data_IF_973464393310
#
_entry.id   IF_973464393310
#
_cell.length_a   1.000
_cell.length_b   1.000
_cell.length_c   1.000
_cell.angle_alpha   90.00
_cell.angle_beta   90.00
_cell.angle_gamma   90.00
#
_symmetry.space_group_name_H-M   'P 1'
#
loop_
_entity.id
_entity.type
_entity.pdbx_description
1 polymer ?
#
# COMPACT_ATOMS: atom_id res chain seq x y z
N UNK A 1 24.12 8.18 -14.25
CA UNK A 1 23.21 6.97 -13.96
C UNK A 1 22.22 7.64 -12.80
N UNK A 2 21.05 7.47 -12.47
CA UNK A 2 20.34 8.21 -11.79
C UNK A 2 20.77 6.86 -10.39
N UNK A 3 21.20 6.96 -9.66
CA UNK A 3 20.82 6.23 -8.53
C UNK A 3 19.37 6.05 -7.41
N UNK A 4 18.74 5.28 -8.48
CA UNK A 4 17.31 4.89 -7.43
C UNK A 4 17.97 4.66 -6.47
N UNK A 5 17.71 5.81 -5.30
CA UNK A 5 18.17 5.93 -4.11
C UNK A 5 16.82 5.64 -3.36
N UNK A 6 16.45 4.58 -3.10
CA UNK A 6 15.21 3.65 -2.25
C UNK A 6 16.12 4.25 -1.44
N UNK A 7 15.59 4.79 -0.57
CA UNK A 7 15.83 5.35 0.91
C UNK A 7 15.74 4.00 2.18
N UNK A 8 16.46 4.21 2.84
CA UNK A 8 16.63 2.52 3.35
C UNK A 8 15.56 3.41 4.53
N UNK A 9 14.67 1.89 5.01
CA UNK A 9 13.44 2.02 6.22
C UNK A 9 14.07 1.67 7.12
N UNK A 10 14.01 2.61 8.13
CA UNK A 10 14.20 2.40 9.12
C UNK A 10 12.99 1.78 10.34
N UNK A 11 13.76 1.84 11.70
CA UNK A 11 12.34 1.04 12.32
C UNK A 11 11.54 1.91 13.08
N UNK A 12 11.89 3.60 13.04
CA UNK A 12 10.84 4.49 13.12
C UNK A 12 9.78 4.57 11.75
N UNK A 13 10.42 4.23 10.47
CA UNK A 13 10.11 4.80 9.59
C UNK A 13 8.80 3.34 9.41
N UNK A 14 8.92 2.04 9.77
CA UNK A 14 8.19 1.12 9.61
C UNK A 14 7.00 1.22 11.04
N UNK A 15 7.12 2.55 12.23
CA UNK A 15 6.05 3.04 12.81
C UNK A 15 5.27 3.62 12.20
N UNK A 16 5.77 4.86 11.10
CA UNK A 16 4.44 5.59 10.71
C UNK A 16 4.18 5.13 9.76
N UNK A 17 4.67 4.04 8.84
CA UNK A 17 4.00 3.16 7.16
C UNK A 17 2.93 2.53 8.15
N UNK A 18 2.94 1.55 9.40
CA UNK A 18 1.99 0.97 10.26
C UNK A 18 1.23 1.79 10.38
N UNK A 19 1.15 2.98 11.22
CA UNK A 19 -0.05 3.76 11.38
C UNK A 19 -1.11 4.54 10.27
N UNK A 20 -0.32 4.42 9.42
CA UNK A 20 -0.60 5.43 8.00
C UNK A 20 -1.51 4.31 7.42
N UNK A 21 -1.49 3.04 7.39
CA UNK A 21 -2.05 1.88 7.62
C UNK A 21 -2.89 1.56 8.41
N UNK A 22 -2.83 1.46 9.31
CA UNK A 22 -3.98 1.37 10.62
C UNK A 22 -5.15 2.28 9.95
N UNK A 23 -4.48 3.64 9.94
CA UNK A 23 -5.67 4.93 9.42
C UNK A 23 -6.28 4.70 8.44
N UNK A 24 -5.82 3.82 7.92
CA UNK A 24 -6.47 3.23 5.81
C UNK A 24 -7.38 2.47 6.26
N UNK A 25 -7.23 2.16 7.65
CA UNK A 25 -8.42 0.51 7.74
C UNK A 25 -7.91 -0.67 8.05
N UNK A 26 -6.44 -0.94 7.55
CA UNK A 26 -5.57 -2.05 7.80
C UNK A 26 -5.06 -2.58 9.20
N UNK A 27 -6.16 -3.40 9.30
CA UNK A 27 -5.46 -4.23 10.91
C UNK A 27 -4.83 -5.61 10.83
N UNK A 28 -3.59 -5.93 9.82
CA UNK A 28 -2.69 -6.94 9.56
C UNK A 28 -3.14 -7.78 10.55
N UNK A 29 -4.13 -8.63 10.96
CA UNK A 29 -4.40 -9.58 11.60
C UNK A 29 -4.28 -11.11 10.76
N UNK A 30 -3.56 -11.70 11.74
CA UNK A 30 -3.30 -12.94 10.59
C UNK A 30 -4.43 -13.98 10.56
N UNK A 31 -4.39 -14.80 9.45
CA UNK A 31 -3.83 -14.71 8.12
C UNK A 31 -4.00 -13.45 7.31
N UNK A 32 -3.01 -12.77 7.15
CA UNK A 32 -3.06 -11.58 6.37
C UNK A 32 -3.23 -12.08 4.71
N UNK A 33 -4.43 -11.46 4.48
CA UNK A 33 -5.48 -11.21 2.80
C UNK A 33 -3.89 -10.87 2.03
N UNK A 34 -4.34 -11.05 0.91
CA UNK A 34 -3.22 -10.42 -0.21
C UNK A 34 -3.78 -8.84 -0.35
N UNK A 35 -4.92 -8.44 -0.15
CA UNK A 35 -5.08 -7.26 -0.21
C UNK A 35 -4.22 -6.34 1.09
N UNK A 36 -3.64 -6.95 1.95
CA UNK A 36 -3.24 -6.58 3.28
C UNK A 36 -1.59 -6.04 2.60
N UNK A 37 -1.34 -7.59 2.54
CA UNK A 37 0.60 -7.50 1.79
C UNK A 37 0.48 -6.53 0.86
N UNK A 38 -0.64 -5.97 -0.30
CA UNK A 38 -0.32 -5.49 -1.51
C UNK A 38 -0.22 -4.17 -0.81
N UNK A 39 -1.22 -3.53 0.63
CA UNK A 39 -1.10 -2.23 0.85
C UNK A 39 0.34 -2.00 1.45
N UNK A 40 0.71 -2.73 1.84
CA UNK A 40 2.21 -2.88 2.94
C UNK A 40 3.29 -2.63 2.03
N UNK A 41 3.23 -3.15 0.86
CA UNK A 41 4.46 -2.99 0.00
C UNK A 41 4.25 -1.96 -1.13
N UNK A 42 3.14 -1.23 -1.07
CA UNK A 42 2.60 -0.08 -1.78
C UNK A 42 3.39 0.98 -0.41
N UNK A 43 3.05 0.92 0.68
CA UNK A 43 2.91 2.12 1.36
C UNK A 43 4.60 2.27 1.64
N UNK A 44 5.38 1.41 1.40
CA UNK A 44 7.28 0.91 2.40
C UNK A 44 7.24 1.62 0.40
N UNK A 45 7.22 1.55 -0.46
CA UNK A 45 7.85 1.87 -1.75
C UNK A 45 7.28 3.61 -1.83
N UNK A 46 6.32 4.16 -1.37
CA UNK A 46 5.86 5.37 -1.30
C UNK A 46 6.44 6.20 -0.52
N UNK A 47 6.96 5.44 0.79
CA UNK A 47 8.21 5.88 1.68
C UNK A 47 9.05 5.86 0.86
N UNK A 48 9.75 4.60 0.52
CA UNK A 48 11.18 5.36 -0.14
C UNK A 48 11.24 6.11 -1.34
N UNK A 49 10.31 6.38 -1.87
CA UNK A 49 10.12 7.28 -2.58
C UNK A 49 10.27 8.96 -2.18
N UNK A 50 10.07 8.82 -0.95
CA UNK A 50 9.87 10.66 -0.47
C UNK A 50 8.85 10.70 0.21
N UNK A 51 7.87 9.78 0.43
CA UNK A 51 6.50 10.23 0.69
C UNK A 51 6.54 9.20 2.28
N UNK A 52 6.92 10.69 3.06
CA UNK A 52 7.03 10.56 4.68
C UNK A 52 6.29 10.82 5.43
N UNK A 53 5.46 11.68 5.32
CA UNK A 53 4.37 12.25 5.95
C UNK A 53 3.50 10.95 6.14
N UNK A 54 2.81 10.54 7.32
CA UNK A 54 1.33 9.81 7.07
C UNK A 54 0.01 10.60 6.38
N UNK A 55 0.57 11.87 6.62
CA UNK A 55 -0.93 12.75 6.43
C UNK A 55 -0.97 12.31 4.98
N UNK A 56 -0.02 12.21 3.88
CA UNK A 56 0.14 11.57 2.34
C UNK A 56 -0.06 10.29 1.83
N UNK A 57 0.89 9.43 2.39
CA UNK A 57 0.34 8.51 2.84
C UNK A 57 -0.71 7.43 2.84
N UNK A 58 -1.47 7.90 4.00
CA UNK A 58 -2.94 7.72 4.29
C UNK A 58 -4.37 7.88 2.66
N UNK A 59 -3.91 9.14 2.18
CA UNK A 59 -4.59 9.18 0.97
C UNK A 59 -4.14 8.97 -0.27
N UNK A 60 -2.94 8.33 -0.40
CA UNK A 60 -1.93 7.30 -1.34
C UNK A 60 -2.48 6.02 -1.17
N UNK A 61 -2.32 5.40 -0.02
CA UNK A 61 -2.76 3.89 0.58
C UNK A 61 -4.50 4.16 -0.23
N UNK A 62 -5.12 4.65 0.15
CA UNK A 62 -6.32 4.04 -0.57
C UNK A 62 -6.78 4.58 -1.64
N UNK A 63 -6.02 5.51 -2.50
CA UNK A 63 -6.45 5.35 -3.82
C UNK A 63 -5.65 4.31 -4.36
N UNK A 64 -4.66 3.53 -3.93
CA UNK A 64 -3.82 2.02 -4.33
C UNK A 64 -5.41 1.35 -4.69
N UNK A 65 -5.53 1.13 -3.21
CA UNK A 65 -6.61 0.45 -2.54
C UNK A 65 -7.62 0.74 -3.55
N UNK A 66 -8.73 1.57 -4.05
CA UNK A 66 -9.87 1.41 -4.79
C UNK A 66 -9.33 1.21 -6.17
N UNK A 67 -8.29 1.64 -6.73
CA UNK A 67 -7.43 1.10 -8.16
C UNK A 67 -7.34 -0.69 -7.67
N UNK A 68 -7.13 -0.95 -6.91
CA UNK A 68 -6.47 -2.20 -7.01
C UNK A 68 -7.87 -3.32 -6.82
N UNK A 69 -9.31 -3.12 -6.23
CA UNK A 69 -10.58 -3.36 -6.00
C UNK A 69 -11.03 -3.36 -7.70
N UNK A 70 -10.96 -2.28 -8.19
CA UNK A 70 -11.41 -1.82 -9.36
C UNK A 70 -10.91 -2.83 -10.65
N UNK A 71 -9.71 -2.90 -10.25
CA UNK A 71 -8.54 -4.05 -10.81
C UNK A 71 -9.52 -5.55 -11.10
N UNK A 72 -9.83 -5.97 -9.65
CA UNK A 72 -10.14 -7.00 -9.86
C UNK A 72 -11.30 -7.22 -10.24
N UNK A 73 -12.90 -6.22 -9.79
CA UNK A 73 -13.83 -6.24 -10.52
C UNK A 73 -13.92 -6.44 -11.78
N UNK A 74 -13.29 -5.96 -13.10
CA UNK A 74 -12.74 -5.78 -13.71
C UNK A 74 -12.05 -6.97 -14.71
N UNK A 75 -11.49 -7.88 -13.95
CA UNK A 75 -10.38 -9.29 -14.41
C UNK A 75 -12.15 -9.93 -14.07
N UNK A 76 -12.81 -9.89 -12.95
CA UNK A 76 -13.82 -11.01 -12.90
C UNK A 76 -15.16 -11.01 -13.45
N UNK A 77 -14.97 -9.72 -14.05
CA UNK A 77 -16.18 -9.77 -15.13
C UNK A 77 -15.93 -10.39 -16.69
N UNK A 78 -14.52 -10.28 -16.65
CA UNK A 78 -13.64 -10.59 -17.85
C UNK A 78 -14.36 -12.19 -17.58
N UNK A 79 -14.25 -13.15 -16.60
CA UNK A 79 -14.50 -14.58 -16.34
C UNK A 79 -15.47 -14.88 -16.72
N UNK A 80 -16.40 -14.36 -16.21
CA UNK A 80 -17.96 -14.60 -16.32
C UNK A 80 -18.94 -14.49 -17.88
N UNK A 81 -18.05 -14.28 -18.43
CA UNK A 81 -18.36 -14.11 -20.02
C UNK A 81 -17.64 -14.98 -21.20
N UNK A 82 -17.77 -16.23 -20.84
CA UNK A 82 -16.92 -17.89 -21.28
C UNK A 82 -18.58 -18.64 -21.15
#
# INVERSE_FOLDING_TARGET
MSSDLHQPIGSFDISIIRNALRHAGFRYEEPLCELDRGAARHAMTLYQKGVRCSGDLIPAVNLWVDKAVLARLKSSSRVASL
#
